data_IF_591216367167
#
_entry.id   IF_591216367167
#
_cell.length_a   1.000
_cell.length_b   1.000
_cell.length_c   1.000
_cell.angle_alpha   90.00
_cell.angle_beta   90.00
_cell.angle_gamma   90.00
#
_symmetry.space_group_name_H-M   'P 1'
#
loop_
_entity.id
_entity.type
_entity.pdbx_description
1 polymer ?
#
# COMPACT_ATOMS: atom_id res chain seq x y z
N UNK A 1 41.23 80.73 14.82
CA UNK A 1 41.97 80.19 15.78
C UNK A 1 41.98 78.32 16.29
N UNK A 2 43.03 78.11 16.09
CA UNK A 2 44.10 76.95 16.21
C UNK A 2 43.84 75.71 15.98
N UNK A 3 44.29 75.41 15.42
CA UNK A 3 45.35 74.42 15.38
C UNK A 3 45.57 73.07 15.96
N UNK A 4 45.31 71.96 15.38
CA UNK A 4 46.63 70.68 15.16
C UNK A 4 45.99 69.33 14.79
N UNK A 5 46.32 69.12 13.68
CA UNK A 5 47.58 68.16 13.29
C UNK A 5 47.62 66.99 14.65
N UNK A 6 47.78 65.42 13.07
CA UNK A 6 48.33 65.00 12.83
C UNK A 6 48.60 63.32 13.89
N UNK A 7 47.81 62.28 13.49
CA UNK A 7 49.30 61.26 13.25
C UNK A 7 48.16 60.21 12.61
N UNK A 8 49.41 59.73 11.20
CA UNK A 8 48.86 58.51 10.33
C UNK A 8 49.11 57.17 11.14
N UNK A 9 47.95 55.84 10.97
CA UNK A 9 47.74 54.93 11.28
C UNK A 9 47.23 54.57 10.12
N UNK A 10 48.51 53.74 9.33
CA UNK A 10 48.66 52.58 8.14
C UNK A 10 47.79 51.44 9.06
N UNK A 11 46.54 50.80 9.24
CA UNK A 11 46.32 49.01 9.06
C UNK A 11 45.78 48.82 7.48
N UNK A 12 46.78 48.06 7.16
CA UNK A 12 46.86 46.87 6.19
C UNK A 12 45.40 46.13 6.37
N UNK A 13 44.55 46.06 5.86
CA UNK A 13 43.61 45.06 5.73
C UNK A 13 44.04 43.80 4.81
N UNK A 14 44.58 42.73 5.44
CA UNK A 14 44.79 41.79 4.41
C UNK A 14 43.38 41.02 4.47
N UNK A 15 43.09 41.28 2.55
CA UNK A 15 42.24 40.60 2.32
C UNK A 15 42.47 38.88 1.94
N UNK A 16 41.88 38.00 3.57
CA UNK A 16 41.99 36.63 3.10
C UNK A 16 41.02 36.25 2.32
N UNK A 17 41.70 36.05 0.76
CA UNK A 17 40.88 35.27 0.03
C UNK A 17 40.55 34.20 -0.06
N UNK A 18 39.15 33.86 0.88
CA UNK A 18 39.06 32.28 0.96
C UNK A 18 38.62 31.62 -0.71
N UNK A 19 39.62 31.17 -1.33
CA UNK A 19 38.97 30.40 -2.08
C UNK A 19 37.69 29.39 -2.23
N UNK A 20 36.71 29.13 -2.27
CA UNK A 20 36.25 28.30 -1.54
C UNK A 20 36.06 27.34 -2.98
N UNK A 21 36.82 26.07 -2.99
CA UNK A 21 37.62 24.99 -3.51
C UNK A 21 35.98 24.32 -3.80
N UNK A 22 35.14 24.66 -4.58
CA UNK A 22 33.99 23.78 -4.98
C UNK A 22 34.17 22.71 -5.50
N UNK A 23 34.13 21.77 -4.54
CA UNK A 23 34.40 20.29 -4.93
C UNK A 23 33.88 20.06 -6.53
N UNK A 24 34.68 19.73 -7.35
CA UNK A 24 34.70 19.47 -9.00
C UNK A 24 33.78 17.74 -8.60
N UNK A 25 32.66 18.35 -9.02
CA UNK A 25 31.50 17.15 -9.37
C UNK A 25 32.32 16.67 -10.27
N UNK A 26 32.64 15.22 -10.26
CA UNK A 26 33.19 14.27 -11.18
C UNK A 26 31.97 13.56 -12.23
N UNK A 27 32.08 14.83 -13.48
CA UNK A 27 30.89 14.36 -14.32
C UNK A 27 30.70 12.74 -14.26
N UNK A 28 30.08 12.14 -14.02
CA UNK A 28 29.38 10.51 -14.53
C UNK A 28 29.75 10.42 -15.90
N UNK A 29 30.75 9.46 -16.13
CA UNK A 29 30.96 9.24 -17.41
C UNK A 29 29.64 8.85 -18.04
N UNK A 30 29.70 9.28 -19.32
CA UNK A 30 28.25 8.97 -20.48
C UNK A 30 28.26 7.48 -20.67
N UNK A 31 27.12 7.28 -20.09
CA UNK A 31 26.97 5.81 -20.82
C UNK A 31 27.22 5.42 -22.38
N UNK A 32 27.94 4.49 -22.71
CA UNK A 32 28.08 4.26 -24.38
C UNK A 32 27.28 3.93 -24.66
N UNK A 33 26.95 4.20 -25.84
CA UNK A 33 26.32 3.69 -27.07
C UNK A 33 25.81 2.07 -27.04
N UNK A 34 24.55 1.88 -26.99
CA UNK A 34 23.95 0.32 -27.22
C UNK A 34 24.56 -0.47 -28.05
N UNK A 35 24.20 0.07 -29.47
CA UNK A 35 24.89 -0.81 -30.43
C UNK A 35 26.18 -0.75 -30.55
N UNK A 36 27.37 -0.41 -30.19
CA UNK A 36 28.41 -0.12 -30.13
C UNK A 36 28.87 -1.46 -29.36
N UNK A 37 28.31 -1.24 -28.03
CA UNK A 37 28.21 -2.38 -26.61
C UNK A 37 27.95 -3.67 -27.41
N UNK A 38 26.95 -3.73 -28.26
CA UNK A 38 26.28 -5.19 -28.58
C UNK A 38 27.33 -5.44 -29.86
N UNK A 39 27.56 -4.75 -30.84
CA UNK A 39 29.15 -4.96 -31.94
C UNK A 39 30.06 -5.99 -31.03
N UNK A 40 30.42 -5.08 -29.81
CA UNK A 40 31.62 -5.59 -29.44
C UNK A 40 31.72 -7.27 -28.47
N UNK A 41 30.24 -7.48 -28.20
CA UNK A 41 29.85 -8.09 -27.38
C UNK A 41 29.56 -9.48 -28.61
N UNK A 42 28.78 -9.30 -29.31
CA UNK A 42 28.65 -10.04 -30.87
C UNK A 42 30.15 -10.48 -31.35
N UNK A 43 31.20 -9.95 -31.50
CA UNK A 43 32.40 -10.13 -32.04
C UNK A 43 33.59 -11.29 -30.86
N UNK A 44 33.18 -11.11 -29.64
CA UNK A 44 34.04 -11.67 -28.78
C UNK A 44 33.19 -12.39 -27.87
N UNK A 45 32.14 -12.68 -27.73
CA UNK A 45 31.42 -13.46 -26.67
C UNK A 45 30.49 -14.49 -27.76
N UNK A 46 31.08 -15.92 -27.79
CA UNK A 46 30.10 -17.04 -28.78
C UNK A 46 29.08 -17.30 -28.38
N UNK A 47 28.34 -17.03 -27.34
CA UNK A 47 27.16 -17.32 -26.83
C UNK A 47 26.06 -16.40 -26.77
N UNK A 48 26.64 -15.31 -27.47
CA UNK A 48 26.07 -13.58 -27.53
C UNK A 48 25.24 -13.94 -28.74
N UNK A 49 24.44 -14.47 -29.15
CA UNK A 49 23.82 -14.68 -30.42
C UNK A 49 22.52 -13.46 -30.27
N UNK A 50 22.11 -13.03 -31.40
CA UNK A 50 21.42 -12.09 -31.61
C UNK A 50 19.77 -11.60 -30.69
N UNK A 51 19.26 -13.06 -31.01
CA UNK A 51 18.18 -13.25 -30.24
C UNK A 51 18.58 -13.35 -28.41
N UNK A 52 19.74 -14.26 -28.01
CA UNK A 52 20.06 -13.43 -26.83
C UNK A 52 20.27 -11.59 -26.17
N UNK A 53 20.77 -11.46 -26.85
CA UNK A 53 21.56 -9.78 -26.41
C UNK A 53 19.67 -8.88 -26.57
N UNK A 54 18.78 -9.49 -27.75
CA UNK A 54 17.81 -8.40 -28.24
C UNK A 54 16.36 -8.50 -26.96
N UNK A 55 16.74 -9.78 -26.44
CA UNK A 55 16.15 -10.31 -25.09
C UNK A 55 16.47 -9.94 -23.98
N UNK A 56 17.65 -9.65 -23.76
CA UNK A 56 18.13 -9.08 -22.14
C UNK A 56 18.11 -7.44 -22.66
N UNK A 57 17.88 -6.79 -23.75
CA UNK A 57 18.10 -5.27 -24.08
C UNK A 57 16.46 -5.38 -24.20
N UNK A 58 15.87 -5.64 -24.43
CA UNK A 58 13.86 -5.34 -24.09
C UNK A 58 13.37 -5.99 -22.41
N UNK A 59 14.37 -7.32 -21.61
CA UNK A 59 13.76 -7.13 -20.86
C UNK A 59 14.61 -5.78 -19.69
N UNK A 60 15.81 -5.61 -20.01
CA UNK A 60 16.11 -4.64 -18.96
C UNK A 60 15.72 -2.94 -19.14
N UNK A 61 15.03 -3.06 -20.81
CA UNK A 61 14.92 -1.71 -20.87
C UNK A 61 12.93 -1.65 -20.16
N UNK A 62 12.20 -2.94 -20.19
CA UNK A 62 11.07 -2.64 -19.65
C UNK A 62 11.38 -2.80 -17.89
N UNK A 63 12.22 -3.46 -17.41
CA UNK A 63 12.90 -3.28 -16.03
C UNK A 63 12.81 -1.85 -15.64
N UNK A 64 14.14 -1.11 -16.24
CA UNK A 64 14.08 0.14 -16.34
C UNK A 64 13.11 1.49 -16.16
N UNK A 65 12.08 1.19 -17.59
CA UNK A 65 10.91 1.64 -17.19
C UNK A 65 9.77 1.68 -15.97
N UNK A 66 10.25 0.44 -15.20
CA UNK A 66 9.17 -0.26 -13.79
C UNK A 66 7.92 0.03 -14.33
N UNK A 67 6.86 -1.04 -15.20
CA UNK A 67 5.64 -0.94 -14.74
C UNK A 67 5.10 0.45 -15.88
N UNK A 68 5.71 1.33 -16.03
CA UNK A 68 5.04 2.50 -17.10
C UNK A 68 5.08 1.50 -18.62
N UNK A 69 6.01 0.35 -18.87
CA UNK A 69 5.53 -0.45 -19.85
C UNK A 69 5.33 -1.32 -19.55
N UNK A 70 4.58 -2.09 -20.29
CA UNK A 70 4.50 -3.75 -19.83
C UNK A 70 4.47 -4.45 -20.89
N UNK A 71 4.89 -5.68 -21.97
CA UNK A 71 4.48 -6.84 -22.88
C UNK A 71 3.30 -7.71 -21.96
N UNK A 72 1.94 -7.80 -22.98
CA UNK A 72 1.25 -8.61 -22.74
C UNK A 72 0.97 -9.65 -23.54
N UNK A 73 1.16 -11.01 -23.14
CA UNK A 73 0.69 -12.02 -23.90
C UNK A 73 -0.37 -11.92 -24.37
N UNK A 74 -1.00 -12.39 -26.08
CA UNK A 74 -1.85 -12.33 -27.05
C UNK A 74 -2.80 -12.76 -25.92
N UNK A 75 -2.63 -13.31 -25.35
CA UNK A 75 -4.34 -14.28 -24.45
C UNK A 75 -4.18 -14.49 -22.96
N UNK A 76 -3.96 -13.17 -22.25
CA UNK A 76 -3.71 -13.20 -20.95
C UNK A 76 -5.11 -12.87 -20.75
N UNK A 77 -5.70 -13.79 -20.80
CA UNK A 77 -7.22 -14.06 -20.21
C UNK A 77 -7.56 -13.11 -19.05
N UNK A 78 -8.45 -12.53 -19.33
CA UNK A 78 -8.54 -11.99 -17.68
C UNK A 78 -8.66 -13.01 -16.44
N UNK A 79 -8.11 -12.63 -15.59
CA UNK A 79 -8.31 -14.27 -13.81
C UNK A 79 -9.67 -14.21 -13.80
N UNK A 80 -9.65 -15.30 -14.13
CA UNK A 80 -11.54 -15.79 -13.67
C UNK A 80 -11.33 -16.18 -12.48
N UNK A 81 -11.82 -15.59 -11.29
CA UNK A 81 -11.67 -15.62 -9.47
C UNK A 81 -12.70 -14.17 -9.27
N UNK A 82 -13.46 -14.87 -8.25
CA UNK A 82 -13.81 -13.59 -7.39
C UNK A 82 -13.28 -12.43 -6.72
N UNK A 83 -14.07 -11.06 -6.79
CA UNK A 83 -13.36 -9.92 -7.25
C UNK A 83 -12.99 -9.41 -5.41
N UNK A 84 -14.22 -10.03 -4.61
CA UNK A 84 -14.01 -10.39 -3.30
C UNK A 84 -13.22 -11.33 -3.04
N UNK A 85 -12.45 -11.78 -2.28
CA UNK A 85 -11.81 -12.77 -2.41
C UNK A 85 -11.96 -13.74 -1.10
N UNK A 86 -12.19 -12.55 -0.13
CA UNK A 86 -12.72 -13.56 1.53
C UNK A 86 -13.55 -11.99 1.94
N UNK A 87 -14.36 -12.35 2.75
CA UNK A 87 -15.11 -11.87 3.73
C UNK A 87 -14.78 -12.08 5.32
N UNK A 88 -15.50 -11.34 5.81
CA UNK A 88 -15.08 -12.05 7.63
C UNK A 88 -16.00 -10.93 8.33
N UNK A 89 -15.78 -10.88 9.56
CA UNK A 89 -16.31 -9.92 10.85
C UNK A 89 -15.19 -10.44 11.47
N UNK A 90 -14.42 -9.35 12.12
CA UNK A 90 -13.53 -9.64 13.34
C UNK A 90 -14.64 -8.79 14.40
N UNK A 91 -14.13 -9.29 15.12
CA UNK A 91 -14.57 -8.88 16.91
C UNK A 91 -15.44 -8.05 17.09
N UNK A 92 -16.93 -9.32 16.19
CA UNK A 92 -18.33 -9.07 16.26
C UNK A 92 -19.17 -7.70 15.57
N UNK A 93 -18.09 -6.72 15.27
CA UNK A 93 -18.30 -5.48 14.83
C UNK A 93 -17.49 -4.73 13.55
N UNK A 94 -16.20 -5.01 12.78
CA UNK A 94 -15.75 -5.02 11.98
C UNK A 94 -15.55 -5.79 10.92
N UNK A 95 -16.31 -5.26 9.73
CA UNK A 95 -16.21 -6.13 8.57
C UNK A 95 -14.79 -6.17 7.91
N UNK A 96 -14.87 -7.02 7.29
CA UNK A 96 -12.89 -7.35 6.48
C UNK A 96 -13.77 -7.95 5.12
N UNK A 97 -13.13 -6.85 3.74
CA UNK A 97 -13.41 -7.30 2.88
C UNK A 97 -11.56 -7.69 2.08
N UNK A 98 -11.46 -8.85 1.85
CA UNK A 98 -10.24 -8.83 0.53
C UNK A 98 -10.56 -8.26 -0.60
N UNK A 99 -10.08 -7.57 -1.63
CA UNK A 99 -10.14 -7.58 -3.05
C UNK A 99 -9.42 -7.93 -3.48
N UNK A 100 -9.63 -8.83 -4.47
CA UNK A 100 -8.70 -9.68 -5.18
C UNK A 100 -8.25 -9.10 -6.59
N UNK A 101 -8.77 -8.09 -7.22
CA UNK A 101 -8.64 -7.35 -8.50
C UNK A 101 -9.48 -6.33 -8.61
N UNK A 102 -9.31 -5.25 -9.44
CA UNK A 102 -10.51 -4.16 -9.37
C UNK A 102 -11.06 -4.16 -10.66
N UNK A 103 -12.24 -4.60 -11.10
CA UNK A 103 -12.37 -5.11 -12.70
C UNK A 103 -14.10 -4.53 -12.69
N UNK A 104 -14.98 -4.52 -13.79
CA UNK A 104 -15.98 -4.50 -13.50
C UNK A 104 -17.16 -5.18 -13.29
N UNK A 105 -18.08 -4.67 -11.85
CA UNK A 105 -18.65 -5.51 -10.81
C UNK A 105 -18.09 -5.62 -9.66
N UNK A 106 -16.85 -5.06 -9.26
CA UNK A 106 -16.41 -4.79 -7.92
C UNK A 106 -17.40 -4.12 -6.70
N UNK A 107 -17.68 -2.66 -7.48
CA UNK A 107 -18.95 -2.44 -6.73
C UNK A 107 -20.00 -3.14 -6.13
N UNK A 108 -20.68 -3.78 -6.93
CA UNK A 108 -21.85 -4.83 -6.47
C UNK A 108 -21.24 -5.79 -5.50
N UNK A 109 -20.20 -6.40 -6.21
CA UNK A 109 -19.62 -7.51 -5.16
C UNK A 109 -19.01 -7.16 -3.52
N UNK A 110 -18.79 -6.07 -3.81
CA UNK A 110 -18.40 -5.33 -2.25
C UNK A 110 -19.60 -4.43 -1.67
N UNK A 111 -20.83 -4.49 -2.32
CA UNK A 111 -21.87 -4.38 -1.68
C UNK A 111 -22.39 -5.43 -1.10
N UNK A 112 -22.89 -6.19 -2.07
CA UNK A 112 -23.25 -7.81 -2.08
C UNK A 112 -22.58 -8.72 -0.08
N UNK A 113 -21.53 -8.44 -0.40
CA UNK A 113 -20.45 -9.01 0.38
C UNK A 113 -20.93 -8.02 1.98
N UNK A 114 -20.57 -6.51 1.77
CA UNK A 114 -21.23 -5.78 3.14
C UNK A 114 -22.58 -5.64 3.64
N UNK A 115 -23.37 -6.32 2.90
CA UNK A 115 -24.92 -6.35 3.15
C UNK A 115 -25.27 -7.72 3.92
N UNK A 116 -24.21 -8.53 3.38
CA UNK A 116 -23.94 -10.21 3.81
C UNK A 116 -23.53 -10.32 5.08
N UNK A 117 -22.33 -9.82 5.40
CA UNK A 117 -22.02 -9.71 6.50
C UNK A 117 -22.96 -8.56 8.20
N UNK A 118 -23.63 -7.82 7.02
CA UNK A 118 -24.41 -7.11 8.21
C UNK A 118 -25.70 -7.86 8.53
N UNK A 119 -26.24 -8.73 7.50
CA UNK A 119 -27.12 -9.43 8.09
C UNK A 119 -27.84 -10.41 9.62
N UNK A 120 -26.48 -10.75 9.48
CA UNK A 120 -26.14 -10.80 11.03
C UNK A 120 -24.90 -10.26 12.25
N UNK A 121 -24.78 -9.30 11.51
CA UNK A 121 -23.81 -8.31 12.17
C UNK A 121 -24.37 -7.19 12.79
N UNK A 122 -23.76 -6.34 13.82
CA UNK A 122 -24.20 -4.65 13.70
C UNK A 122 -22.50 -4.25 12.92
N UNK A 123 -22.56 -3.85 11.90
CA UNK A 123 -21.13 -3.19 11.71
C UNK A 123 -20.81 -1.99 12.05
N UNK A 124 -19.46 -1.60 12.66
CA UNK A 124 -19.20 -0.33 13.39
C UNK A 124 -18.17 -0.03 12.19
N UNK A 125 -17.94 -0.64 11.59
CA UNK A 125 -16.57 -0.35 10.57
C UNK A 125 -16.44 -1.02 9.24
N UNK A 126 -15.65 -0.99 8.23
CA UNK A 126 -15.20 -1.69 7.00
C UNK A 126 -13.76 -1.78 6.60
N UNK A 127 -13.13 -2.77 6.48
CA UNK A 127 -11.81 -2.62 6.31
C UNK A 127 -11.56 -3.32 4.98
N UNK A 128 -11.37 -2.33 3.65
CA UNK A 128 -11.03 -3.13 2.35
C UNK A 128 -9.85 -3.38 2.35
N UNK A 129 -9.34 -4.52 2.49
CA UNK A 129 -8.01 -4.90 1.96
C UNK A 129 -8.02 -5.01 0.66
N UNK A 130 -6.57 -4.15 0.34
CA UNK A 130 -6.37 -3.67 -1.00
C UNK A 130 -4.50 -4.19 -1.14
N UNK A 131 -4.48 -4.97 -0.53
CA UNK A 131 -2.71 -5.47 -0.59
C UNK A 131 -3.08 -6.30 -1.29
N UNK A 132 -1.74 -6.87 -2.05
CA UNK A 132 -1.54 -7.20 -3.37
C UNK A 132 -2.62 -7.48 -4.46
N UNK A 133 -3.93 -6.60 -4.49
CA UNK A 133 -4.58 -6.21 -5.80
C UNK A 133 -4.10 -4.82 -6.34
N UNK A 134 -4.68 -5.43 -7.61
CA UNK A 134 -4.45 -4.87 -8.48
C UNK A 134 -5.79 -4.58 -9.78
N UNK A 135 -5.33 -4.37 -10.87
CA UNK A 135 -6.72 -4.21 -12.37
C UNK A 135 -6.30 -2.49 -12.40
N UNK A 136 -6.88 -2.69 -14.04
CA UNK A 136 -6.75 -1.32 -14.98
C UNK A 136 -8.29 -0.47 -14.77
N UNK A 137 -9.63 -0.95 -14.32
CA UNK A 137 -10.24 -1.16 -14.20
C UNK A 137 -10.65 0.41 -13.33
N UNK A 138 -10.65 1.50 -13.48
CA UNK A 138 -10.80 2.76 -13.13
C UNK A 138 -12.08 3.38 -13.06
N UNK A 139 -12.83 2.94 -13.87
CA UNK A 139 -14.28 3.07 -13.54
C UNK A 139 -14.95 2.27 -12.31
N UNK A 140 -14.42 1.01 -12.58
CA UNK A 140 -14.50 -0.38 -11.25
C UNK A 140 -14.53 0.62 -9.71
N UNK A 141 -12.82 1.12 -9.95
CA UNK A 141 -12.53 1.79 -9.02
C UNK A 141 -13.36 3.01 -8.04
N UNK A 142 -13.88 4.02 -9.15
CA UNK A 142 -14.78 5.37 -9.08
C UNK A 142 -16.38 4.60 -8.17
N UNK A 143 -16.67 3.40 -9.01
CA UNK A 143 -17.98 2.79 -8.63
C UNK A 143 -17.83 2.31 -7.06
N UNK A 144 -16.76 1.65 -6.86
CA UNK A 144 -16.94 1.13 -5.52
C UNK A 144 -16.73 2.29 -4.39
N UNK A 145 -15.54 3.45 -4.58
CA UNK A 145 -15.99 4.58 -3.86
C UNK A 145 -17.17 5.14 -3.94
N UNK A 146 -17.86 5.14 -4.37
CA UNK A 146 -19.18 6.07 -4.74
C UNK A 146 -20.12 5.62 -4.15
N UNK A 147 -19.73 3.88 -3.69
CA UNK A 147 -21.35 2.80 -2.82
C UNK A 147 -20.91 3.71 -1.16
N UNK A 148 -19.67 4.58 -1.12
CA UNK A 148 -19.59 5.22 0.47
C UNK A 148 -19.80 7.19 0.56
N UNK A 149 -20.46 7.55 -0.65
CA UNK A 149 -20.75 8.86 -0.75
C UNK A 149 -22.31 9.02 -1.04
N UNK A 150 -22.84 10.07 -0.23
CA UNK A 150 -24.11 10.12 -0.13
C UNK A 150 -24.13 11.12 -0.86
N UNK A 151 -23.19 12.19 -1.09
CA UNK A 151 -23.48 13.26 -2.36
C UNK A 151 -22.61 13.61 -3.55
N UNK A 152 -22.85 13.77 -4.62
CA UNK A 152 -22.10 14.12 -5.56
C UNK A 152 -20.59 14.64 -5.55
N UNK A 153 -19.21 14.05 -5.22
CA UNK A 153 -18.11 14.40 -5.70
C UNK A 153 -17.67 14.24 -6.93
N UNK A 154 -16.33 15.19 -7.05
CA UNK A 154 -16.01 14.50 -8.48
C UNK A 154 -14.93 13.62 -7.81
N UNK A 155 -14.59 12.40 -8.54
CA UNK A 155 -13.52 11.17 -8.37
C UNK A 155 -12.59 11.14 -8.54
N UNK A 156 -12.48 11.36 -10.29
CA UNK A 156 -11.35 10.62 -11.18
C UNK A 156 -11.37 11.39 -12.63
N UNK A 157 -10.13 11.55 -13.37
CA UNK A 157 -10.33 11.23 -14.93
C UNK A 157 -9.29 10.43 -15.43
N UNK A 158 -9.83 9.30 -15.55
CA UNK A 158 -8.71 8.19 -16.34
C UNK A 158 -8.51 8.69 -17.70
N UNK A 159 -8.65 9.64 -18.26
CA UNK A 159 -8.80 10.37 -19.92
C UNK A 159 -10.23 10.24 -20.78
N UNK A 160 -11.09 9.76 -20.12
CA UNK A 160 -12.10 9.65 -20.67
C UNK A 160 -13.53 10.50 -20.56
N UNK A 161 -12.96 11.74 -19.52
CA UNK A 161 -13.72 12.78 -18.80
C UNK A 161 -13.49 12.38 -17.18
N UNK A 162 -14.39 13.46 -16.47
CA UNK A 162 -14.34 13.56 -15.26
C UNK A 162 -15.65 12.84 -15.04
N UNK A 163 -15.50 11.48 -14.10
CA UNK A 163 -16.33 10.76 -13.29
C UNK A 163 -16.80 11.49 -11.75
N UNK A 164 -18.08 11.37 -11.40
CA UNK A 164 -18.28 12.10 -10.16
C UNK A 164 -19.40 10.75 -9.95
N UNK A 165 -19.23 10.90 -8.12
CA UNK A 165 -20.10 10.34 -7.61
C UNK A 165 -21.71 10.55 -7.56
N UNK A 166 -22.53 9.94 -7.54
CA UNK A 166 -24.07 10.65 -7.25
C UNK A 166 -24.57 10.42 -6.11
N UNK A 167 -25.60 11.49 -5.83
CA UNK A 167 -25.96 11.79 -5.13
C UNK A 167 -27.29 10.77 -4.67
N UNK A 168 -27.24 9.60 -3.14
CA UNK A 168 -28.25 8.90 -3.00
C UNK A 168 -28.66 8.69 -1.54
N UNK A 169 -29.32 8.05 -1.55
CA UNK A 169 -29.82 7.53 0.11
C UNK A 169 -29.08 6.66 1.10
N UNK A 170 -29.18 5.90 0.20
CA UNK A 170 -28.78 4.10 0.32
C UNK A 170 -26.95 4.07 0.39
N UNK A 171 -26.15 5.29 0.35
CA UNK A 171 -24.85 5.13 0.73
C UNK A 171 -24.98 4.14 2.14
N UNK A 172 -23.63 3.50 1.40
CA UNK A 172 -23.02 2.87 2.97
C UNK A 172 -22.12 3.53 4.18
N UNK A 173 -22.98 3.84 5.24
CA UNK A 173 -22.62 5.05 6.03
C UNK A 173 -21.49 4.27 7.16
N UNK A 174 -20.15 3.52 6.79
CA UNK A 174 -19.38 2.84 7.73
C UNK A 174 -18.49 3.94 7.65
N UNK A 175 -17.33 3.88 8.90
CA UNK A 175 -15.99 4.16 8.25
C UNK A 175 -15.27 3.22 7.83
N UNK A 176 -14.77 3.51 6.93
CA UNK A 176 -13.91 2.77 6.08
C UNK A 176 -12.27 2.80 6.17
N UNK A 177 -11.82 1.53 6.49
CA UNK A 177 -9.82 1.69 6.19
C UNK A 177 -9.55 0.85 5.27
N UNK A 178 -8.70 1.33 3.72
CA UNK A 178 -8.46 0.59 3.09
C UNK A 178 -6.66 0.39 3.57
N UNK A 179 -6.86 -1.11 3.69
CA UNK A 179 -5.12 -1.89 3.44
C UNK A 179 -4.49 -1.72 2.72
N UNK A 180 -3.12 -0.56 2.29
CA UNK A 180 -2.21 -0.87 1.04
C UNK A 180 -1.27 -1.29 1.46
N UNK A 181 -0.30 -1.71 0.06
CA UNK A 181 1.02 -2.21 0.56
C UNK A 181 1.72 -1.77 -1.15
N UNK A 182 3.04 -2.49 -1.03
CA UNK A 182 3.90 -1.79 -2.37
C UNK A 182 3.68 -2.96 -3.35
N UNK A 183 2.83 -3.44 -3.84
CA UNK A 183 2.23 -4.63 -4.49
C UNK A 183 0.76 -4.07 -4.80
N UNK A 184 0.39 -2.83 -3.86
CA UNK A 184 -0.98 -2.51 -4.45
C UNK A 184 -0.84 -1.34 -5.31
N UNK A 185 -1.33 -1.77 -6.80
CA UNK A 185 -1.34 -1.18 -8.31
C UNK A 185 -2.43 -0.91 -8.90
N UNK A 186 -2.04 -0.22 -9.99
CA UNK A 186 -3.23 -0.09 -11.28
C UNK A 186 -4.79 0.91 -10.06
N UNK A 187 -5.52 0.23 -10.27
CA UNK A 187 -7.00 0.43 -10.14
C UNK A 187 -7.36 0.66 -8.58
N UNK A 188 -6.48 -0.74 -8.02
CA UNK A 188 -6.71 -0.53 -6.30
C UNK A 188 -5.64 0.48 -5.47
N UNK A 189 -5.02 0.90 -6.46
CA UNK A 189 -3.87 2.21 -6.30
C UNK A 189 -4.81 3.90 -5.94
N UNK A 190 -5.68 3.65 -7.20
CA UNK A 190 -6.54 4.81 -7.18
C UNK A 190 -7.70 4.72 -6.96
N UNK A 191 -8.46 3.37 -6.27
CA UNK A 191 -9.68 3.14 -5.41
C UNK A 191 -9.09 3.80 -4.21
N UNK A 192 -7.70 3.69 -3.36
CA UNK A 192 -7.65 4.08 -2.16
C UNK A 192 -7.12 5.29 -2.29
N UNK A 193 -6.16 6.49 -3.21
CA UNK A 193 -6.74 7.26 -3.77
C UNK A 193 -8.02 8.14 -3.73
N UNK A 194 -8.67 8.09 -4.15
CA UNK A 194 -10.15 8.40 -4.38
C UNK A 194 -10.73 8.27 -2.97
N UNK A 195 -10.75 7.30 -2.24
CA UNK A 195 -11.22 6.94 -0.90
C UNK A 195 -10.68 8.10 -0.23
N UNK A 196 -9.54 7.87 0.07
CA UNK A 196 -8.39 9.17 1.00
C UNK A 196 -8.88 10.70 0.83
N UNK A 197 -9.24 10.88 -0.89
CA UNK A 197 -9.15 12.30 -1.39
C UNK A 197 -10.69 13.02 -1.11
N UNK A 198 -11.73 12.57 -0.73
CA UNK A 198 -13.18 12.03 -0.64
C UNK A 198 -13.01 12.47 0.68
N UNK A 199 -12.42 11.68 1.62
CA UNK A 199 -12.71 11.61 2.88
C UNK A 199 -13.46 10.28 3.04
N UNK A 200 -14.11 9.59 1.94
CA UNK A 200 -15.03 7.93 2.48
C UNK A 200 -14.38 7.53 3.46
N UNK A 201 -13.11 7.28 3.34
CA UNK A 201 -12.01 6.47 4.11
C UNK A 201 -10.59 6.84 4.38
N UNK A 202 -10.37 6.25 5.33
CA UNK A 202 -8.48 6.53 5.54
C UNK A 202 -7.59 5.33 5.18
N UNK A 203 -6.22 5.68 4.50
CA UNK A 203 -5.75 4.38 3.54
C UNK A 203 -4.61 4.31 5.05
N UNK A 204 -4.04 3.19 4.81
CA UNK A 204 -3.77 2.27 6.15
C UNK A 204 -2.30 1.52 5.61
N UNK A 205 -1.09 1.23 6.29
CA UNK A 205 -0.39 0.15 5.13
C UNK A 205 1.40 0.81 4.63
N UNK A 206 1.65 0.40 3.77
CA UNK A 206 3.26 1.05 3.14
C UNK A 206 2.48 1.66 1.82
N UNK A 207 3.13 2.21 1.11
CA UNK A 207 3.18 2.98 -0.11
C UNK A 207 3.09 2.18 -1.23
N UNK A 208 2.12 2.73 -1.56
CA UNK A 208 1.63 1.86 -2.89
C UNK A 208 2.49 1.29 -4.22
N UNK A 209 2.38 0.34 -5.28
CA UNK A 209 3.26 0.59 -6.21
C UNK A 209 3.48 1.68 -6.95
N UNK A 210 3.10 2.65 -7.37
CA UNK A 210 2.87 3.73 -8.46
C UNK A 210 2.56 3.34 -9.37
N UNK A 211 1.53 2.72 -9.78
CA UNK A 211 1.53 2.07 -11.25
C UNK A 211 0.10 2.65 -12.17
N UNK A 212 -0.40 3.17 -10.87
CA UNK A 212 -1.55 3.91 -11.80
C UNK A 212 -1.69 4.82 -12.90
N UNK A 213 -2.06 4.75 -14.16
CA UNK A 213 -1.70 5.48 -15.48
C UNK A 213 -2.53 5.19 -16.53
N UNK A 214 -3.13 6.02 -17.07
CA UNK A 214 -3.77 5.56 -18.60
C UNK A 214 -2.66 4.58 -19.60
N UNK A 215 -3.08 3.54 -19.46
CA UNK A 215 -2.38 2.66 -20.18
C UNK A 215 -2.60 2.84 -21.94
N UNK A 216 -1.83 2.49 -23.09
CA UNK A 216 -2.34 2.39 -24.40
C UNK A 216 -1.74 1.21 -24.72
N UNK A 217 -2.32 0.25 -25.99
CA UNK A 217 -2.09 -0.45 -26.52
C UNK A 217 -1.26 -0.63 -27.68
N UNK A 218 -0.03 -0.86 -27.79
CA UNK A 218 0.54 -0.80 -29.46
C UNK A 218 1.02 -2.46 -29.77
N UNK A 219 -0.04 -3.06 -30.98
CA UNK A 219 0.49 -4.76 -30.73
C UNK A 219 1.74 -4.11 -31.74
N UNK A 220 2.28 -5.22 -31.41
CA UNK A 220 3.89 -5.37 -32.15
C UNK A 220 3.85 -6.79 -32.91
N UNK A 221 4.91 -6.90 -33.90
CA UNK A 221 5.10 -7.75 -34.98
C UNK A 221 4.98 -9.50 -34.63
N UNK A 222 5.39 -9.23 -33.36
CA UNK A 222 5.39 -11.02 -32.74
C UNK A 222 4.25 -11.74 -32.32
N UNK A 223 3.27 -10.43 -32.37
CA UNK A 223 1.72 -10.89 -31.87
C UNK A 223 1.50 -10.76 -30.07
N UNK A 224 2.85 -9.69 -29.65
CA UNK A 224 2.40 -9.53 -28.17
C UNK A 224 2.22 -8.00 -28.42
N UNK A 225 1.28 -7.24 -27.24
CA UNK A 225 0.79 -6.04 -27.38
C UNK A 225 2.00 -5.30 -26.36
N UNK A 226 2.33 -4.23 -27.02
CA UNK A 226 2.92 -3.26 -25.54
C UNK A 226 2.15 -2.05 -25.47
N UNK A 227 2.11 -2.45 -23.85
CA UNK A 227 1.07 -1.42 -23.11
C UNK A 227 2.03 -0.43 -22.84
N UNK A 228 1.69 1.07 -22.92
CA UNK A 228 2.56 1.92 -22.41
C UNK A 228 1.41 2.85 -21.58
N UNK A 229 2.31 3.56 -20.40
CA UNK A 229 1.94 4.67 -19.47
C UNK A 229 1.49 6.12 -20.54
N UNK A 230 0.41 6.45 -20.96
CA UNK A 230 0.76 7.50 -21.99
C UNK A 230 0.09 9.05 -20.98
N UNK A 231 -0.81 8.63 -19.76
CA UNK A 231 -1.07 9.87 -19.07
C UNK A 231 -0.94 9.63 -17.51
N UNK A 232 -1.22 10.20 -16.85
CA UNK A 232 -2.11 10.42 -15.31
C UNK A 232 -3.15 9.99 -15.40
N UNK A 233 -3.72 9.12 -14.10
CA UNK A 233 -5.08 9.21 -13.77
C UNK A 233 -4.70 10.58 -12.70
N UNK A 234 -6.09 11.19 -12.99
CA UNK A 234 -6.15 12.80 -12.50
C UNK A 234 -7.26 12.38 -11.29
N UNK A 235 -7.19 12.63 -10.04
CA UNK A 235 -8.16 12.85 -9.12
C UNK A 235 -9.39 13.83 -9.50
N UNK A 236 -10.09 14.35 -8.49
CA UNK A 236 -11.52 14.76 -8.61
C UNK A 236 -10.98 16.74 -8.54
N UNK A 237 -9.85 16.96 -7.62
CA UNK A 237 -9.17 18.27 -7.51
C UNK A 237 -7.64 18.81 -9.33
N UNK A 238 -8.04 17.53 -10.15
CA UNK A 238 -7.52 17.39 -11.50
C UNK A 238 -6.04 17.25 -11.29
N UNK A 239 -5.49 16.41 -9.70
CA UNK A 239 -4.05 16.53 -9.49
C UNK A 239 -4.18 15.10 -9.53
N UNK A 240 -2.48 14.85 -10.23
CA UNK A 240 -2.28 13.20 -10.57
C UNK A 240 -2.42 12.66 -9.20
N UNK A 241 -3.02 11.32 -9.59
CA UNK A 241 -2.13 9.78 -8.78
C UNK A 241 -0.93 9.93 -8.78
N UNK A 242 0.09 9.72 -7.45
CA UNK A 242 2.03 10.08 -8.33
C UNK A 242 2.13 8.67 -8.29
N UNK A 243 3.03 8.66 -9.42
CA UNK A 243 3.78 7.53 -9.83
C UNK A 243 4.37 7.21 -8.95
N UNK A 244 5.30 7.85 -8.10
CA UNK A 244 5.80 7.30 -6.79
C UNK A 244 4.49 6.08 -5.78
N UNK A 245 3.65 5.97 -5.90
CA UNK A 245 2.91 5.42 -5.55
C UNK A 245 2.02 6.57 -4.18
N UNK A 246 0.96 5.86 -3.87
CA UNK A 246 -0.21 6.52 -2.99
C UNK A 246 0.74 6.20 -1.55
N UNK A 247 0.70 7.53 -0.65
CA UNK A 247 1.20 7.36 0.67
C UNK A 247 0.19 7.23 1.43
N UNK A 248 0.19 5.92 2.75
CA UNK A 248 -0.75 6.20 3.36
C UNK A 248 -1.22 7.08 4.38
N UNK A 249 -2.24 7.56 5.13
CA UNK A 249 -2.68 8.14 6.19
C UNK A 249 -1.69 7.79 7.31
N UNK A 250 -1.79 6.49 7.27
CA UNK A 250 -1.46 5.69 9.14
C UNK A 250 -0.28 4.94 8.11
N UNK A 251 1.01 5.01 8.41
CA UNK A 251 2.48 4.01 7.50
C UNK A 251 2.34 3.04 8.73
N UNK A 252 2.11 2.13 8.22
CA UNK A 252 2.49 0.52 8.92
C UNK A 252 3.91 -0.09 7.65
N UNK A 253 5.02 -0.05 8.59
CA UNK A 253 5.77 -0.91 8.23
C UNK A 253 6.35 -2.28 8.39
N UNK A 254 5.83 -3.40 7.91
CA UNK A 254 6.46 -4.80 7.76
C UNK A 254 7.04 -4.93 6.99
N UNK A 255 7.24 -6.51 7.25
CA UNK A 255 8.36 -7.00 6.50
C UNK A 255 7.80 -7.95 5.18
N UNK A 256 7.70 -7.86 4.13
CA UNK A 256 7.32 -8.83 2.89
C UNK A 256 7.05 -9.58 2.98
N UNK A 257 8.05 -10.46 3.50
CA UNK A 257 7.70 -11.95 4.16
C UNK A 257 6.34 -12.18 5.05
N UNK A 258 6.46 -11.65 6.68
CA UNK A 258 5.43 -11.46 7.23
C UNK A 258 4.24 -10.55 7.44
N UNK A 259 4.19 -9.61 5.97
CA UNK A 259 3.43 -9.74 5.79
C UNK A 259 2.07 -10.69 4.57
N UNK A 260 2.93 -10.98 3.99
CA UNK A 260 2.61 -11.73 3.20
C UNK A 260 1.85 -13.23 3.64
N UNK A 261 2.64 -14.03 4.69
CA UNK A 261 2.46 -14.53 5.71
C UNK A 261 0.80 -14.31 6.45
N UNK A 262 0.57 -12.88 6.90
CA UNK A 262 -0.49 -12.47 7.42
C UNK A 262 -1.29 -12.25 6.85
N UNK A 263 -1.29 -12.12 5.30
CA UNK A 263 -2.37 -11.87 4.27
C UNK A 263 -3.13 -13.14 4.10
N UNK A 264 -2.37 -14.13 3.91
CA UNK A 264 -2.62 -15.78 3.91
C UNK A 264 -3.76 -15.83 5.01
N UNK A 265 -2.75 -16.02 6.27
CA UNK A 265 -3.95 -16.61 8.12
C UNK A 265 -3.33 -15.45 8.44
N UNK A 266 -4.34 -14.21 8.71
CA UNK A 266 -3.76 -13.33 10.14
C UNK A 266 -4.05 -13.53 11.23
N UNK A 267 -4.12 -15.08 11.54
CA UNK A 267 -3.63 -15.40 12.94
C UNK A 267 -2.74 -16.33 12.95
N UNK A 268 -2.02 -16.23 12.06
CA UNK A 268 -0.49 -17.46 11.74
C UNK A 268 0.34 -16.64 12.83
N UNK A 269 0.97 -16.96 13.97
CA UNK A 269 2.22 -16.49 15.02
C UNK A 269 2.82 -16.52 14.07
N UNK A 270 3.83 -16.11 12.96
CA UNK A 270 5.43 -15.84 12.64
C UNK A 270 6.27 -16.26 13.63
N UNK A 271 7.15 -16.85 13.97
CA UNK A 271 7.93 -17.58 14.63
C UNK A 271 8.73 -16.61 14.46
N UNK A 272 9.23 -15.71 14.33
CA UNK A 272 10.40 -15.02 13.91
C UNK A 272 11.94 -14.87 14.70
N UNK A 273 12.50 -16.00 14.53
CA UNK A 273 13.91 -16.21 15.14
C UNK A 273 14.20 -14.92 14.88
N UNK A 274 14.44 -14.05 16.16
CA UNK A 274 15.75 -13.09 16.53
C UNK A 274 15.08 -11.70 16.26
N UNK A 275 13.78 -11.46 16.29
CA UNK A 275 13.83 -9.96 16.71
C UNK A 275 12.73 -10.04 18.07
N UNK A 276 13.47 -9.20 19.14
CA UNK A 276 13.09 -9.39 20.52
C UNK A 276 12.14 -7.82 20.29
N UNK A 277 11.28 -7.47 19.74
CA UNK A 277 10.62 -5.97 19.95
C UNK A 277 9.34 -6.17 20.34
N UNK A 278 9.07 -6.64 21.72
CA UNK A 278 7.63 -5.85 22.65
C UNK A 278 6.17 -6.82 21.68
N UNK A 279 6.24 -7.97 20.96
CA UNK A 279 5.01 -8.46 21.40
C UNK A 279 5.37 -8.92 23.39
N UNK A 280 4.53 -8.45 23.60
CA UNK A 280 4.68 -8.55 25.10
C UNK A 280 3.92 -10.11 25.40
N UNK A 281 4.36 -11.33 24.99
CA UNK A 281 4.07 -12.31 25.47
C UNK A 281 3.26 -12.06 27.13
N UNK A 282 2.46 -11.37 27.28
CA UNK A 282 1.84 -11.56 29.12
C UNK A 282 1.25 -13.01 28.67
N UNK A 283 2.27 -13.85 28.97
CA UNK A 283 2.10 -14.79 29.87
C UNK A 283 1.80 -14.69 31.04
N UNK A 284 0.19 -14.65 31.52
CA UNK A 284 -0.30 -14.45 32.27
C UNK A 284 0.23 -15.94 33.12
N UNK A 285 1.24 -15.18 34.40
CA UNK A 285 1.51 -16.24 34.97
C UNK A 285 0.43 -16.61 35.88
N UNK A 286 0.28 -18.03 36.07
CA UNK A 286 -1.46 -18.20 36.32
C UNK A 286 -0.97 -17.51 37.85
N UNK A 287 -1.95 -16.92 38.19
CA UNK A 287 -2.23 -16.48 39.80
C UNK A 287 -2.40 -17.28 40.42
N UNK A 288 -1.41 -18.29 40.96
CA UNK A 288 -1.15 -18.74 42.12
C UNK A 288 -2.52 -18.35 43.66
N UNK A 289 -3.56 -18.87 43.53
CA UNK A 289 -4.64 -17.95 44.68
C UNK A 289 -3.32 -18.53 45.89
N UNK A 290 -4.12 -17.57 46.99
CA UNK A 290 -3.11 -17.62 48.19
C UNK A 290 -4.02 -19.59 48.47
N UNK A 291 -5.20 -19.77 48.36
CA UNK A 291 -5.46 -20.82 48.90
C UNK A 291 -4.84 -21.88 47.94
N UNK A 292 -4.34 -22.12 46.52
CA UNK A 292 -2.93 -22.52 46.38
C UNK A 292 -1.62 -23.17 46.80
N UNK A 293 -1.17 -21.82 47.34
CA UNK A 293 -0.51 -22.04 48.27
C UNK A 293 -0.09 -22.76 49.71
N UNK A 294 -1.61 -22.48 50.00
CA UNK A 294 -2.12 -23.12 51.46
C UNK A 294 -2.27 -24.53 51.03
N UNK A 295 -2.32 -24.50 49.95
CA UNK A 295 -2.77 -26.69 49.93
C UNK A 295 -1.66 -27.17 49.55
N UNK A 296 -0.28 -26.60 48.93
CA UNK A 296 0.63 -26.99 48.14
C UNK A 296 1.74 -26.87 49.87
N UNK A 297 1.41 -26.43 50.72
CA UNK A 297 2.08 -26.12 52.25
C UNK A 297 2.01 -27.62 53.30
N UNK A 298 0.12 -27.54 52.76
CA UNK A 298 -0.07 -28.83 52.84
C UNK A 298 -0.12 -30.39 52.20
N UNK A 299 0.72 -30.08 51.75
CA UNK A 299 1.08 -31.69 50.74
C UNK A 299 0.33 -32.49 50.04
N UNK A 300 -1.12 -31.38 49.70
CA UNK A 300 -2.55 -32.40 49.12
C UNK A 300 -1.84 -31.43 47.32
N UNK A 301 -1.97 -32.88 46.74
CA UNK A 301 -1.68 -32.82 45.25
C UNK A 301 -2.87 -31.98 45.19
N UNK A 302 -1.95 -30.94 43.56
CA UNK A 302 -3.07 -29.55 43.09
C UNK A 302 -4.32 -31.00 42.25
N UNK A 303 -5.49 -30.16 42.80
CA UNK A 303 -6.69 -30.74 42.16
C UNK A 303 -6.74 -30.35 40.87
N UNK A 304 -6.82 -31.03 39.05
CA UNK A 304 -7.01 -31.10 38.71
C UNK A 304 -7.17 -30.34 37.98
N UNK A 305 -6.10 -30.02 37.04
CA UNK A 305 -5.58 -28.70 35.94
C UNK A 305 -6.58 -28.70 35.34
N UNK A 306 -7.73 -27.77 35.44
CA UNK A 306 -8.74 -26.83 34.51
C UNK A 306 -8.09 -26.83 33.16
N UNK A 307 -8.70 -27.61 32.29
CA UNK A 307 -8.58 -28.12 31.37
C UNK A 307 -8.44 -26.28 30.48
N UNK A 308 -7.27 -26.21 29.94
CA UNK A 308 -6.63 -24.82 29.33
C UNK A 308 -7.63 -24.32 28.20
N UNK A 309 -8.25 -23.04 29.38
CA UNK A 309 -9.14 -22.57 28.45
C UNK A 309 -8.61 -22.09 26.85
N UNK A 310 -9.48 -22.31 25.61
CA UNK A 310 -8.82 -22.30 24.40
C UNK A 310 -8.58 -20.88 23.89
N UNK A 311 -7.03 -21.04 23.85
CA UNK A 311 -6.40 -19.80 23.62
C UNK A 311 -6.44 -19.11 22.51
N UNK A 312 -7.68 -17.99 22.18
CA UNK A 312 -8.35 -17.07 21.49
C UNK A 312 -6.95 -16.83 20.39
N UNK A 313 -7.19 -16.94 19.64
CA UNK A 313 -5.94 -16.87 18.54
C UNK A 313 -5.64 -15.26 18.41
N UNK A 314 -4.35 -15.30 18.67
CA UNK A 314 -3.92 -13.81 18.49
C UNK A 314 -3.93 -13.56 17.26
N UNK A 315 -4.61 -12.40 16.95
CA UNK A 315 -4.28 -11.66 15.23
C UNK A 315 -2.89 -11.32 14.96
N UNK A 316 -2.13 -11.83 14.49
CA UNK A 316 -0.98 -11.82 13.82
C UNK A 316 -0.22 -10.25 12.78
N UNK A 317 -1.29 -10.10 12.08
CA UNK A 317 -1.57 -9.35 11.23
C UNK A 317 -1.67 -7.86 11.83
N UNK A 318 -0.33 -7.14 11.77
CA UNK A 318 -0.25 -5.58 12.46
C UNK A 318 -1.16 -4.83 11.72
N UNK A 319 -1.14 -4.67 10.24
CA UNK A 319 -1.68 -3.46 9.82
C UNK A 319 -3.19 -3.91 10.00
N UNK A 320 -3.91 -5.25 9.92
CA UNK A 320 -5.11 -5.78 10.02
C UNK A 320 -5.66 -5.20 11.52
N UNK A 321 -4.67 -5.33 12.42
CA UNK A 321 -5.05 -5.06 14.01
C UNK A 321 -4.96 -3.85 13.82
N UNK A 322 -4.66 -2.92 13.26
CA UNK A 322 -4.32 -1.51 13.74
C UNK A 322 -5.57 -0.87 13.17
N UNK A 323 -6.22 -1.74 12.11
CA UNK A 323 -7.05 -1.21 10.70
C UNK A 323 -8.46 -1.45 12.31
N UNK A 324 -8.76 -2.33 12.88
CA UNK A 324 -9.83 -2.99 13.37
C UNK A 324 -9.36 -1.85 14.71
N UNK A 325 -8.40 -1.93 15.62
CA UNK A 325 -8.39 -0.67 16.69
C UNK A 325 -8.78 0.89 16.37
N UNK A 326 -8.31 1.43 15.15
CA UNK A 326 -8.95 2.62 14.72
C UNK A 326 -10.13 2.59 14.41
N UNK A 327 -11.05 2.00 13.32
CA UNK A 327 -12.34 1.78 13.26
C UNK A 327 -12.75 1.27 14.71
N UNK A 328 -12.83 0.92 15.76
CA UNK A 328 -13.23 0.44 16.75
C UNK A 328 -13.04 1.99 17.70
N UNK A 329 -12.01 2.60 17.85
CA UNK A 329 -12.14 4.26 17.92
C UNK A 329 -12.77 5.31 17.44
N UNK A 330 -13.04 5.05 16.20
CA UNK A 330 -13.78 5.57 15.49
C UNK A 330 -15.70 5.80 15.79
N UNK A 331 -15.61 4.46 15.96
CA UNK A 331 -17.06 3.85 16.73
C UNK A 331 -17.68 4.26 17.89
N UNK A 332 -16.70 4.43 18.66
CA UNK A 332 -16.78 5.50 20.02
C UNK A 332 -17.08 6.32 20.07
N UNK A 333 -16.32 7.03 19.14
CA UNK A 333 -16.36 8.92 18.86
C UNK A 333 -18.07 9.14 18.57
N UNK A 334 -18.22 8.16 17.85
CA UNK A 334 -19.53 8.49 16.66
C UNK A 334 -20.44 8.44 17.75
N UNK A 335 -20.56 7.08 18.39
CA UNK A 335 -21.44 6.57 19.27
C UNK A 335 -21.48 7.42 20.50
N UNK A 336 -20.46 8.20 20.99
CA UNK A 336 -20.39 9.36 22.25
C UNK A 336 -20.89 10.57 22.14
N UNK A 337 -22.03 10.95 21.07
CA UNK A 337 -22.43 11.83 20.20
C UNK A 337 -23.92 12.26 20.50
N UNK A 338 -24.69 12.19 21.47
CA UNK A 338 -25.71 11.75 21.48
C UNK A 338 -26.04 13.21 22.82
#
# INVERSE_FOLDING_TARGET
>A
MTKRQWLAGLLAAGMLLAGAVLPLRAAEPAMPNFDEVRRIVREHLADATDEFVNRAAVEGFLQALGGRVALAAPDAATEAGPLVSRQQVFDGSIGYLRVARVAPGLADAVATATRELAATNTLGGLVLDLRFAAGADYAAAAATVDLFLAREVPLLNAGKGLVSSQTKTNALRLPVVALVNGQTAEGAEVLAAVLRKTGAGLVLGSRTAGRAAVMREFPLSNGQTLRVAVAPILLGDAKPVPMTGVEPDIMVTVKPEDERAAYEDPFVVTTVAGSATNAVRVARRPRVSEADLVRERRGESPATRTKPEPETPVLADVALGRAIDLLKGLAVVRGGRF
#
